data_IF_149254849322
#
_entry.id   IF_149254849322
#
_cell.length_a   1.000
_cell.length_b   1.000
_cell.length_c   1.000
_cell.angle_alpha   90.00
_cell.angle_beta   90.00
_cell.angle_gamma   90.00
#
_symmetry.space_group_name_H-M   'P 1'
#
loop_
_entity.id
_entity.type
_entity.pdbx_description
1 polymer ?
#
# COMPACT_ATOMS: atom_id res chain seq x y z
N UNK A 1 37.90 21.04 -5.16
CA UNK A 1 37.95 20.05 -6.34
C UNK A 1 37.85 18.67 -5.45
N UNK A 2 36.59 18.02 -5.25
CA UNK A 2 36.00 17.36 -4.65
C UNK A 2 34.75 16.83 -4.58
N UNK A 3 34.30 15.70 -5.17
CA UNK A 3 33.56 15.57 -6.12
C UNK A 3 31.63 15.49 -5.21
N UNK A 4 30.86 16.13 -6.03
CA UNK A 4 29.50 15.79 -5.97
C UNK A 4 28.83 14.66 -5.99
N UNK A 5 28.40 14.34 -4.50
CA UNK A 5 28.12 13.35 -4.12
C UNK A 5 26.24 13.39 -4.92
N UNK A 6 26.08 13.77 -6.44
CA UNK A 6 24.74 14.09 -6.34
C UNK A 6 24.23 12.39 -6.31
N UNK A 7 23.67 12.20 -5.01
CA UNK A 7 23.01 11.18 -4.76
C UNK A 7 21.33 11.43 -5.81
N UNK A 8 21.05 11.07 -6.87
CA UNK A 8 19.97 11.20 -8.17
C UNK A 8 19.18 10.13 -7.10
N UNK A 9 18.44 10.71 -5.92
CA UNK A 9 17.30 10.21 -5.51
C UNK A 9 16.17 9.91 -6.64
N UNK A 10 15.69 9.05 -6.77
CA UNK A 10 14.45 8.77 -7.58
C UNK A 10 13.70 10.02 -7.01
N UNK A 11 13.16 10.86 -8.54
CA UNK A 11 12.73 12.07 -8.41
C UNK A 11 11.48 12.29 -7.39
N UNK A 12 10.74 11.15 -6.21
CA UNK A 12 9.40 11.00 -5.51
C UNK A 12 9.78 10.67 -4.05
N UNK A 13 11.51 10.48 -4.03
CA UNK A 13 11.85 9.99 -2.72
C UNK A 13 11.98 11.13 -1.84
N UNK A 14 10.94 12.14 -1.34
CA UNK A 14 11.12 13.01 -0.12
C UNK A 14 11.68 12.12 1.08
N UNK A 15 13.02 12.41 1.64
CA UNK A 15 13.38 11.50 2.89
C UNK A 15 12.21 12.50 4.11
N UNK A 16 11.58 12.20 4.30
CA UNK A 16 11.22 12.68 6.07
C UNK A 16 9.21 13.10 5.58
N UNK A 17 8.60 12.05 4.54
CA UNK A 17 7.31 12.44 4.71
C UNK A 17 6.87 12.15 6.30
N UNK A 18 6.08 12.95 6.90
CA UNK A 18 5.55 12.99 8.26
C UNK A 18 4.38 12.61 8.19
N UNK A 19 3.59 11.89 7.15
CA UNK A 19 2.10 11.73 7.44
C UNK A 19 2.20 10.44 6.42
N UNK A 20 1.19 9.61 7.27
CA UNK A 20 0.93 8.33 6.15
C UNK A 20 -0.59 7.99 6.51
N UNK A 21 -0.74 7.41 5.38
CA UNK A 21 -2.51 7.37 5.80
C UNK A 21 -3.08 6.08 5.68
N UNK A 22 -3.61 5.03 6.54
CA UNK A 22 -3.95 4.04 7.04
C UNK A 22 -5.07 4.10 5.69
N UNK A 23 -5.20 2.68 4.98
CA UNK A 23 -5.98 2.20 3.73
C UNK A 23 -6.36 1.23 3.94
N UNK A 24 -6.42 0.25 4.80
CA UNK A 24 -6.72 -0.63 5.33
C UNK A 24 -6.40 -1.22 6.38
N UNK A 25 -6.92 -1.90 7.51
CA UNK A 25 -7.18 -2.12 9.14
C UNK A 25 -8.71 -2.14 9.49
N UNK A 26 -8.86 -2.45 10.82
CA UNK A 26 -9.84 -2.20 11.68
C UNK A 26 -9.10 -1.81 12.72
N UNK A 27 -9.94 -0.77 13.37
CA UNK A 27 -9.73 0.03 14.80
C UNK A 27 -9.66 -1.13 15.85
N UNK A 28 -10.36 -2.39 15.56
CA UNK A 28 -10.73 -3.15 16.81
C UNK A 28 -9.11 -4.18 16.37
N UNK A 29 -8.28 -4.12 15.70
CA UNK A 29 -7.23 -5.20 15.29
C UNK A 29 -7.51 -6.24 14.69
N UNK A 30 -9.16 -6.80 14.87
CA UNK A 30 -9.76 -7.82 14.28
C UNK A 30 -9.41 -7.91 12.75
N UNK A 31 -9.53 -8.97 11.79
CA UNK A 31 -9.60 -9.19 10.68
C UNK A 31 -11.21 -9.20 10.18
N UNK A 32 -10.96 -8.52 9.02
CA UNK A 32 -13.03 -8.75 8.13
C UNK A 32 -12.19 -8.56 6.72
N UNK A 33 -13.47 -8.56 5.98
CA UNK A 33 -13.90 -8.83 4.91
C UNK A 33 -14.66 -7.61 4.06
N UNK A 34 -14.47 -6.23 4.64
CA UNK A 34 -15.23 -5.15 3.96
C UNK A 34 -13.72 -4.54 3.35
N UNK A 35 -14.02 -4.18 2.20
CA UNK A 35 -12.96 -3.72 0.85
C UNK A 35 -11.87 -3.00 2.18
N UNK A 36 -12.06 -2.24 2.91
CA UNK A 36 -11.15 -1.92 3.83
C UNK A 36 -10.36 -2.44 5.25
N UNK A 37 -10.60 -3.62 4.89
CA UNK A 37 -10.24 -4.90 5.95
C UNK A 37 -9.81 -5.80 5.25
N UNK A 38 -8.74 -6.34 5.97
CA UNK A 38 -7.90 -7.84 5.52
C UNK A 38 -8.26 -8.46 6.41
N UNK A 39 -7.59 -10.24 5.86
CA UNK A 39 -8.07 -11.49 6.74
C UNK A 39 -6.95 -12.09 6.29
N UNK A 40 -6.18 -12.45 7.23
CA UNK A 40 -4.64 -13.26 6.52
C UNK A 40 -3.95 -12.77 5.57
N UNK A 41 -3.50 -11.55 4.96
CA UNK A 41 -2.87 -11.13 3.95
C UNK A 41 -1.67 -11.64 3.96
N UNK A 42 -1.34 -12.00 2.55
CA UNK A 42 0.32 -12.99 2.47
C UNK A 42 1.44 -12.20 2.10
N UNK A 43 1.10 -11.68 0.91
CA UNK A 43 1.92 -10.27 -0.01
C UNK A 43 1.43 -9.18 -0.33
N UNK A 44 1.77 -8.25 -0.13
CA UNK A 44 1.82 -6.56 -0.74
C UNK A 44 2.99 -6.53 -1.75
N UNK A 45 2.50 -5.55 -2.76
CA UNK A 45 3.04 -5.41 -3.93
C UNK A 45 2.63 -3.92 -3.99
N UNK A 46 3.09 -2.80 -4.82
CA UNK A 46 3.01 -1.78 -5.07
C UNK A 46 4.07 -1.21 -6.10
N UNK A 47 2.97 -0.82 -7.34
CA UNK A 47 3.30 -0.92 -8.86
C UNK A 47 4.34 1.03 -8.86
N UNK A 48 4.66 0.98 -10.02
CA UNK A 48 5.29 2.74 -10.40
C UNK A 48 4.14 3.77 -10.57
N UNK A 49 3.11 3.32 -10.24
CA UNK A 49 2.14 4.11 -10.37
C UNK A 49 1.24 4.71 -8.67
N UNK A 50 2.21 3.63 -7.83
CA UNK A 50 2.05 3.92 -6.37
C UNK A 50 0.31 3.23 -5.86
N UNK A 51 0.06 2.59 -7.08
CA UNK A 51 -0.73 1.90 -6.43
C UNK A 51 -0.76 0.70 -5.90
N UNK A 52 -1.14 0.40 -4.41
CA UNK A 52 -1.18 -0.70 -3.93
C UNK A 52 -2.33 -1.98 -4.03
N UNK A 53 -1.30 -3.58 -4.21
CA UNK A 53 -1.69 -4.37 -4.50
C UNK A 53 -1.96 -5.19 -3.05
N UNK A 54 -2.77 -5.86 -2.42
CA UNK A 54 -2.66 -7.04 -0.80
C UNK A 54 -3.42 -8.49 -1.47
N UNK A 55 -2.93 -9.31 -1.97
CA UNK A 55 -3.38 -10.71 -1.64
C UNK A 55 -4.01 -11.08 -0.45
N UNK A 56 -4.96 -10.98 -0.18
CA UNK A 56 -5.86 -11.62 0.90
C UNK A 56 -6.48 -12.85 1.50
N UNK A 57 -5.36 -13.45 1.62
CA UNK A 57 -5.30 -15.20 1.50
C UNK A 57 -6.96 -15.52 1.96
N UNK A 58 -7.11 -15.39 3.07
CA UNK A 58 -8.27 -16.29 3.56
C UNK A 58 -9.11 -15.14 3.51
N UNK A 59 -9.52 -14.09 2.34
CA UNK A 59 -10.74 -14.26 2.11
C UNK A 59 -10.79 -14.34 0.44
N UNK A 60 -9.90 -15.11 0.23
CA UNK A 60 -9.66 -15.44 -1.61
C UNK A 60 -9.93 -14.59 -2.66
N UNK A 61 -8.97 -13.15 -2.16
CA UNK A 61 -9.13 -12.47 -3.14
C UNK A 61 -8.05 -10.96 -3.18
N UNK A 62 -8.03 -10.82 -4.10
CA UNK A 62 -7.18 -9.35 -4.50
C UNK A 62 -7.57 -8.22 -4.03
N UNK A 63 -7.24 -7.43 -2.99
CA UNK A 63 -7.62 -6.18 -3.11
C UNK A 63 -6.41 -5.03 -3.81
N UNK A 64 -7.24 -3.79 -3.95
CA UNK A 64 -6.35 -3.03 -4.95
C UNK A 64 -6.79 -1.29 -4.10
N UNK A 65 -5.56 -0.75 -3.95
CA UNK A 65 -5.73 0.96 -3.82
C UNK A 65 -4.93 1.46 -4.77
N UNK A 66 -5.71 2.52 -5.65
CA UNK A 66 -4.95 3.37 -6.39
C UNK A 66 -4.22 4.25 -5.31
N UNK A 67 -3.08 5.49 -5.53
CA UNK A 67 -2.17 6.06 -5.52
C UNK A 67 -3.57 7.86 -4.87
N UNK A 68 -3.36 7.10 -3.41
CA UNK A 68 -3.83 8.50 -2.52
C UNK A 68 -5.59 7.78 -2.29
N UNK A 69 -5.86 6.68 -2.80
CA UNK A 69 -7.37 5.75 -2.61
C UNK A 69 -7.28 5.73 -1.09
N UNK A 70 -8.77 5.99 -0.48
CA UNK A 70 -9.00 5.48 0.59
C UNK A 70 -9.73 4.16 1.19
N UNK A 71 -9.96 4.14 -0.20
CA UNK A 71 -10.92 2.78 -0.38
C UNK A 71 -10.41 1.64 -1.10
N UNK A 72 -10.37 0.20 -0.88
CA UNK A 72 -9.72 -0.75 -1.50
C UNK A 72 -11.11 -1.10 -2.83
N UNK A 73 -10.98 -1.88 -3.63
CA UNK A 73 -11.22 -2.51 -5.16
C UNK A 73 -10.99 -4.27 -5.09
N UNK A 74 -11.87 -4.73 -4.81
CA UNK A 74 -11.38 -6.36 -5.26
C UNK A 74 -11.48 -6.30 -7.10
N UNK A 75 -9.80 -6.47 -7.16
CA UNK A 75 -9.78 -6.93 -8.69
C UNK A 75 -9.57 -8.36 -9.31
N UNK A 76 -9.70 -9.60 -8.30
CA UNK A 76 -9.54 -10.92 -8.03
C UNK A 76 -9.94 -11.17 -7.40
N UNK A 77 -10.71 -12.21 -7.31
CA UNK A 77 -11.33 -13.40 -6.40
C UNK A 77 -12.17 -14.26 -7.04
#
# INVERSE_FOLDING_TARGET
>A
MHADEVITLCPTAVWGASTATTVAGSSSGLPGSTPNMLRLPWAVFVDNTSTVYVSDWANNRVQKWLANATNGTTVAG
#
